data_IF_408996731538
#
_entry.id   IF_408996731538
#
_cell.length_a   1.000
_cell.length_b   1.000
_cell.length_c   1.000
_cell.angle_alpha   90.00
_cell.angle_beta   90.00
_cell.angle_gamma   90.00
#
_symmetry.space_group_name_H-M   'P 1'
#
loop_
_entity.id
_entity.type
_entity.pdbx_description
1 polymer ?
#
# COMPACT_ATOMS: atom_id res chain seq x y z
N UNK A 1 -2.83 -11.20 -9.15
CA UNK A 1 -2.66 -10.03 -10.19
C UNK A 1 -2.64 -8.76 -9.44
N UNK A 2 -1.39 -7.74 -9.87
CA UNK A 2 -1.32 -6.47 -9.83
C UNK A 2 -2.57 -5.52 -10.98
N UNK A 3 -3.66 -5.01 -10.29
CA UNK A 3 -4.63 -4.55 -11.32
C UNK A 3 -3.53 -3.24 -12.20
N UNK A 4 -3.53 -3.12 -13.40
CA UNK A 4 -3.13 -1.50 -13.39
C UNK A 4 -4.73 -1.07 -13.75
N UNK A 5 -4.92 0.23 -13.30
CA UNK A 5 -5.96 1.02 -13.62
C UNK A 5 -5.46 2.49 -13.70
N UNK A 6 -6.61 3.43 -14.27
CA UNK A 6 -6.29 4.75 -13.81
C UNK A 6 -7.59 5.60 -13.48
N UNK A 7 -7.87 6.82 -12.85
CA UNK A 7 -8.87 7.30 -12.77
C UNK A 7 -9.04 8.36 -13.68
N UNK A 8 -10.38 8.71 -14.21
CA UNK A 8 -10.29 10.05 -14.98
C UNK A 8 -11.40 11.55 -14.11
N UNK A 9 -10.74 12.07 -14.50
CA UNK A 9 -11.66 13.58 -13.85
C UNK A 9 -13.12 13.77 -14.13
N UNK A 10 -13.73 13.51 -13.55
CA UNK A 10 -14.76 13.93 -13.81
C UNK A 10 -15.38 14.94 -15.24
N UNK A 11 -14.98 15.90 -15.35
CA UNK A 11 -14.91 16.98 -15.67
C UNK A 11 -13.63 17.56 -17.10
N UNK A 12 -12.56 16.47 -16.83
CA UNK A 12 -11.65 16.84 -17.61
C UNK A 12 -10.78 15.84 -17.83
N UNK A 13 -11.42 15.19 -18.96
CA UNK A 13 -10.41 14.18 -19.50
C UNK A 13 -9.15 13.81 -19.61
N UNK A 14 -8.51 15.36 -19.76
CA UNK A 14 -6.91 14.85 -20.07
C UNK A 14 -6.25 14.73 -18.60
N UNK A 15 -6.85 14.99 -17.20
CA UNK A 15 -6.41 14.79 -16.18
C UNK A 15 -6.40 13.08 -15.38
N UNK A 16 -5.54 12.77 -15.89
CA UNK A 16 -5.50 11.29 -15.56
C UNK A 16 -4.34 11.06 -14.76
N UNK A 17 -4.86 9.95 -13.57
CA UNK A 17 -4.15 9.59 -12.65
C UNK A 17 -3.97 8.08 -12.73
N UNK A 18 -2.74 6.94 -13.36
CA UNK A 18 -2.32 6.13 -13.34
C UNK A 18 -1.79 5.21 -11.78
N UNK A 19 -2.32 4.23 -11.84
CA UNK A 19 -1.81 3.58 -10.88
C UNK A 19 -1.75 1.47 -11.50
N UNK A 20 0.00 1.25 -11.81
CA UNK A 20 0.02 0.12 -12.22
C UNK A 20 1.07 -0.55 -11.58
N UNK A 21 1.73 -1.24 -11.68
CA UNK A 21 2.65 -2.45 -10.55
C UNK A 21 3.45 -1.94 -9.57
N UNK A 22 4.08 -0.67 -10.86
CA UNK A 22 5.41 0.62 -9.88
C UNK A 22 4.91 0.99 -8.57
N UNK A 23 2.99 1.49 -8.62
CA UNK A 23 2.69 2.41 -7.66
C UNK A 23 2.11 0.90 -6.30
N UNK A 24 2.12 -0.08 -6.56
CA UNK A 24 2.21 -0.71 -5.89
C UNK A 24 3.02 -1.06 -4.57
N UNK A 25 4.23 -1.01 -6.19
CA UNK A 25 5.98 -1.28 -4.98
C UNK A 25 5.70 0.27 -4.29
N UNK A 26 5.81 1.15 -4.78
CA UNK A 26 6.01 2.56 -4.06
C UNK A 26 4.85 2.83 -2.60
N UNK A 27 3.66 1.83 -2.90
CA UNK A 27 2.62 1.86 -1.74
C UNK A 27 3.02 1.04 -0.45
N UNK A 28 3.63 -0.31 -1.03
CA UNK A 28 4.33 -1.10 -0.35
C UNK A 28 5.57 -0.38 0.81
N UNK A 29 6.48 0.48 -0.08
CA UNK A 29 7.68 0.92 0.57
C UNK A 29 7.49 2.46 1.00
N UNK A 30 6.33 3.49 0.85
CA UNK A 30 6.05 4.30 1.35
C UNK A 30 5.10 4.33 2.17
N UNK A 31 4.11 3.25 2.44
CA UNK A 31 2.78 3.50 2.33
C UNK A 31 2.00 4.84 2.69
N UNK A 32 1.71 5.44 3.84
CA UNK A 32 0.98 6.63 3.87
C UNK A 32 1.21 7.77 3.34
N UNK A 33 2.51 7.35 3.49
CA UNK A 33 3.06 8.80 2.53
C UNK A 33 3.18 8.99 0.87
N UNK A 34 2.97 7.44 0.42
CA UNK A 34 2.27 7.51 -1.12
C UNK A 34 0.72 7.95 -1.54
N UNK A 35 0.44 7.63 -0.15
CA UNK A 35 -1.28 7.98 -0.13
C UNK A 35 -1.34 9.51 -0.05
N UNK A 36 -0.47 10.10 0.97
CA UNK A 36 -0.58 11.15 1.29
C UNK A 36 -0.61 12.36 -0.50
N UNK A 37 0.60 11.85 -1.13
CA UNK A 37 1.03 12.15 -2.27
C UNK A 37 0.09 11.94 -3.42
N UNK A 38 -0.96 10.74 -3.50
CA UNK A 38 -2.02 10.29 -4.43
C UNK A 38 -3.39 10.75 -4.08
N UNK A 39 -3.72 11.03 -2.65
CA UNK A 39 -5.23 10.87 -1.95
C UNK A 39 -5.09 12.16 -1.51
N UNK A 40 -4.37 12.87 -0.91
CA UNK A 40 -4.17 14.50 -0.34
C UNK A 40 -4.71 13.70 1.35
N UNK A 41 -4.73 14.75 2.16
CA UNK A 41 -5.16 14.43 3.43
C UNK A 41 -5.99 13.61 4.02
N UNK A 42 -7.01 13.56 3.96
CA UNK A 42 -8.53 12.42 4.03
C UNK A 42 -8.02 11.04 3.91
N UNK A 43 -6.89 10.90 2.87
CA UNK A 43 -6.53 9.25 2.61
C UNK A 43 -5.54 9.15 3.05
N UNK A 44 -4.47 10.28 3.63
CA UNK A 44 -3.57 10.09 3.83
C UNK A 44 -3.62 9.57 6.33
N UNK A 45 -4.72 10.16 6.39
CA UNK A 45 -5.46 9.94 8.12
C UNK A 45 -5.88 8.56 7.85
N UNK A 46 -6.18 8.02 7.09
CA UNK A 46 -6.93 6.80 6.66
C UNK A 46 -6.01 6.03 6.67
N UNK A 47 -4.64 6.27 5.91
CA UNK A 47 -3.65 5.44 5.48
C UNK A 47 -2.97 5.16 6.55
N UNK A 48 -2.96 6.14 7.84
CA UNK A 48 -2.20 5.86 8.87
C UNK A 48 -1.94 4.94 9.81
N UNK A 49 -3.29 4.42 10.03
CA UNK A 49 -3.54 3.47 10.95
C UNK A 49 -3.10 1.84 10.54
N UNK A 50 -3.67 1.33 9.12
CA UNK A 50 -2.92 0.08 8.50
C UNK A 50 -1.73 0.30 8.38
N UNK A 51 -0.84 1.62 8.23
CA UNK A 51 0.56 1.82 8.07
C UNK A 51 1.20 1.70 9.32
N UNK A 52 0.67 1.93 10.38
CA UNK A 52 1.17 1.76 11.74
C UNK A 52 1.15 -0.22 12.49
N UNK A 53 -0.18 -0.84 11.87
CA UNK A 53 -0.64 -2.30 11.55
C UNK A 53 0.89 -2.91 11.44
N UNK A 54 0.77 -2.69 10.03
CA UNK A 54 2.14 -3.23 9.20
C UNK A 54 3.13 -2.38 9.84
N UNK A 55 3.71 -2.08 10.25
CA UNK A 55 5.07 -1.31 10.95
C UNK A 55 5.12 -2.58 12.34
N UNK A 56 3.87 -2.21 12.97
CA UNK A 56 4.01 -3.37 14.25
C UNK A 56 3.93 -4.63 14.16
N UNK A 57 3.87 -5.15 12.76
CA UNK A 57 3.46 -6.97 13.09
C UNK A 57 4.76 -6.86 11.89
N UNK A 58 5.58 -6.32 12.04
CA UNK A 58 6.95 -6.54 11.08
C UNK A 58 7.89 -6.76 12.10
N UNK A 59 7.92 -5.39 13.06
CA UNK A 59 8.70 -5.26 14.49
C UNK A 59 8.45 -6.72 15.18
N UNK A 60 6.97 -6.47 15.57
CA UNK A 60 6.61 -7.69 16.38
C UNK A 60 7.60 -9.08 15.50
N UNK A 61 7.35 -9.56 14.38
CA UNK A 61 7.44 -10.81 13.66
C UNK A 61 9.27 -10.66 14.11
N UNK A 62 9.71 -9.92 13.26
CA UNK A 62 11.34 -9.61 13.69
C UNK A 62 11.59 -10.17 15.06
N UNK A 63 11.04 -9.48 16.15
CA UNK A 63 11.50 -9.68 17.39
C UNK A 63 10.95 -11.17 18.45
N UNK A 64 9.71 -11.27 17.69
CA UNK A 64 9.40 -12.86 18.06
C UNK A 64 10.33 -13.75 17.41
N UNK A 65 10.70 -13.74 16.42
CA UNK A 65 11.71 -14.56 15.80
C UNK A 65 12.98 -14.98 15.74
N UNK A 66 13.41 -13.46 16.16
CA UNK A 66 14.84 -13.20 17.08
C UNK A 66 14.73 -13.88 17.76
N UNK A 67 14.28 -14.03 19.08
CA UNK A 67 14.13 -15.00 20.33
C UNK A 67 13.94 -16.35 20.10
N UNK A 68 13.68 -16.83 19.39
CA UNK A 68 12.66 -18.11 18.97
C UNK A 68 13.37 -18.81 18.00
N UNK A 69 13.93 -18.57 17.04
CA UNK A 69 14.44 -19.14 15.97
C UNK A 69 15.78 -19.21 15.46
N UNK A 70 16.51 -19.91 15.39
CA UNK A 70 17.90 -20.29 14.65
C UNK A 70 17.84 -18.88 13.67
N UNK A 71 19.03 -18.57 13.70
CA UNK A 71 19.33 -17.16 12.66
C UNK A 71 19.07 -17.79 10.84
N UNK A 72 19.44 -19.40 10.83
CA UNK A 72 18.85 -19.14 9.22
C UNK A 72 17.32 -19.74 8.78
N UNK A 73 16.80 -19.84 10.44
CA UNK A 73 15.43 -19.89 9.92
C UNK A 73 14.72 -18.70 10.14
N UNK A 74 15.28 -17.42 10.85
CA UNK A 74 14.72 -16.26 11.24
C UNK A 74 15.15 -15.52 9.57
N UNK A 75 16.47 -15.76 9.02
CA UNK A 75 16.46 -15.11 7.79
C UNK A 75 14.96 -15.65 6.42
N UNK A 76 14.90 -16.87 6.61
CA UNK A 76 13.73 -17.44 5.35
C UNK A 76 12.33 -16.84 6.05
N UNK A 77 12.05 -16.27 7.51
CA UNK A 77 11.07 -15.83 7.70
C UNK A 77 11.12 -14.56 7.32
N UNK A 78 12.12 -13.70 7.44
CA UNK A 78 12.42 -12.45 6.79
C UNK A 78 12.53 -12.22 5.80
N UNK A 79 13.20 -13.20 4.77
CA UNK A 79 13.09 -12.89 3.13
C UNK A 79 11.54 -13.42 2.68
N UNK A 80 10.52 -13.96 3.30
CA UNK A 80 9.09 -14.18 2.62
C UNK A 80 8.26 -13.52 3.19
N UNK A 81 8.44 -13.06 4.85
CA UNK A 81 7.61 -12.25 5.83
C UNK A 81 7.00 -11.60 5.70
N UNK A 82 8.92 -10.13 5.29
CA UNK A 82 8.63 -8.91 4.67
C UNK A 82 8.16 -8.82 3.61
N UNK A 83 8.66 -9.39 2.45
CA UNK A 83 7.41 -9.24 0.84
C UNK A 83 5.98 -9.58 1.03
N UNK A 84 5.48 -10.46 1.85
CA UNK A 84 4.37 -10.65 2.23
C UNK A 84 3.40 -9.48 2.83
N UNK A 85 3.91 -9.17 4.03
CA UNK A 85 3.35 -7.98 4.63
C UNK A 85 3.45 -6.29 3.93
N UNK A 86 4.91 -6.20 3.07
CA UNK A 86 4.79 -5.14 2.10
C UNK A 86 3.51 -5.28 1.03
N UNK A 87 3.25 -6.46 0.00
CA UNK A 87 2.53 -6.91 -0.70
C UNK A 87 0.78 -6.61 0.08
N UNK A 88 0.59 -6.96 1.40
CA UNK A 88 -0.66 -6.84 2.65
C UNK A 88 -0.68 -5.08 2.43
N UNK A 89 0.17 -4.28 2.73
CA UNK A 89 0.66 -3.21 2.78
C UNK A 89 -0.12 -2.53 1.91
N UNK A 90 0.60 -2.89 0.67
CA UNK A 90 0.15 -2.26 -0.79
C UNK A 90 -1.37 -2.17 -0.83
N UNK A 91 -1.93 -3.03 -0.93
CA UNK A 91 -3.06 -3.42 -1.33
C UNK A 91 -4.31 -2.65 -0.58
N UNK A 92 -4.00 -2.70 0.74
CA UNK A 92 -4.46 -1.65 2.13
C UNK A 92 -4.54 -0.25 1.40
N UNK A 93 -2.75 0.35 0.88
CA UNK A 93 -2.68 1.52 0.35
C UNK A 93 -3.46 1.98 -0.83
N UNK A 94 -3.47 1.18 -1.33
CA UNK A 94 -3.97 1.05 -2.91
C UNK A 94 -5.52 1.31 -2.92
N UNK A 95 -6.24 0.59 -2.15
CA UNK A 95 -7.84 0.38 -2.02
C UNK A 95 -8.05 1.98 -0.90
N UNK A 96 -7.28 2.64 -0.69
CA UNK A 96 -7.42 3.69 -0.18
C UNK A 96 -7.79 4.98 -0.56
N UNK A 97 -6.27 4.66 -1.99
CA UNK A 97 -6.36 5.57 -3.02
C UNK A 97 -7.69 6.15 -3.57
N UNK A 98 -7.50 4.33 -4.28
CA UNK A 98 -9.23 4.26 -4.83
C UNK A 98 -10.40 4.63 -4.14
N UNK A 99 -10.54 4.52 -3.11
CA UNK A 99 -11.56 4.80 -2.34
C UNK A 99 -12.02 6.20 -1.93
N UNK A 100 -10.55 6.98 -1.85
CA UNK A 100 -10.45 8.75 -1.58
C UNK A 100 -11.07 9.06 -3.54
N UNK A 101 -10.58 8.41 -4.42
CA UNK A 101 -10.71 9.16 -5.92
C UNK A 101 -12.25 8.86 -6.05
N UNK A 102 -12.71 7.61 -5.71
CA UNK A 102 -14.13 7.58 -5.67
C UNK A 102 -15.03 8.61 -4.98
N UNK A 103 -14.50 8.71 -3.92
CA UNK A 103 -15.97 9.43 -2.77
C UNK A 103 -15.20 10.94 -3.67
N UNK A 104 -14.56 11.41 -4.42
CA UNK A 104 -14.32 12.35 -4.96
C UNK A 104 -14.97 12.97 -6.10
N UNK A 105 -15.88 12.01 -6.53
CA UNK A 105 -16.24 11.40 -7.99
C UNK A 105 -15.63 10.90 -9.38
N UNK A 106 -14.29 10.48 -9.11
CA UNK A 106 -13.65 10.01 -10.17
C UNK A 106 -13.97 8.89 -10.75
N UNK A 107 -13.84 8.91 -12.42
CA UNK A 107 -14.20 7.76 -12.74
C UNK A 107 -12.78 6.51 -13.00
N UNK A 108 -13.07 5.21 -12.16
CA UNK A 108 -12.48 4.07 -12.25
C UNK A 108 -12.20 3.32 -13.52
N UNK A 109 -11.14 2.92 -14.14
CA UNK A 109 -11.15 2.48 -15.81
C UNK A 109 -9.78 1.17 -15.45
N UNK A 110 -9.97 -0.12 -15.03
CA UNK A 110 -9.15 -1.07 -15.22
C UNK A 110 -8.66 -1.54 -16.72
N UNK A 111 -7.46 -1.41 -16.86
CA UNK A 111 -6.75 -1.90 -17.81
C UNK A 111 -6.72 -3.77 -17.98
#
# INVERSE_FOLDING_TARGET
MFETFYFEHPQDEARRVNVGAAGYVAAGLAGSLYVLWKAGWAGFVAAVLPHLLTMVALIAATGVTSLLLPGTQQLVVLAIGVPALLIFQSIYMIRIISRSYTDRGWIVHST
#
